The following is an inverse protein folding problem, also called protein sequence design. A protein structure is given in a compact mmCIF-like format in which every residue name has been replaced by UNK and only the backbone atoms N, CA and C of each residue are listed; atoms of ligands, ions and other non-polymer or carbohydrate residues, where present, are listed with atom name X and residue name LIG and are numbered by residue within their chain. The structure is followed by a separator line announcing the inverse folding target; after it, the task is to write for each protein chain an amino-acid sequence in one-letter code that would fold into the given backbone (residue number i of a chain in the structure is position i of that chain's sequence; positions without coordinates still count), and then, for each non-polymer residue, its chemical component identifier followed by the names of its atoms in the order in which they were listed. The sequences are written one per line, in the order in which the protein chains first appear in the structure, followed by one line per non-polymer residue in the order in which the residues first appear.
data_IF_886200364756
#
_entry.id   IF_886200364756
#
_cell.length_a   1.000
_cell.length_b   1.000
_cell.length_c   1.000
_cell.angle_alpha   90.00
_cell.angle_beta   90.00
_cell.angle_gamma   90.00
#
_symmetry.space_group_name_H-M   'P 1'
#
loop_
_entity.id
_entity.type
_entity.pdbx_description
1 polymer ?
#
# COMPACT_ATOMS: atom_id res chain seq x y z
N UNK A 1 -15.84 -1.77 -6.23
CA UNK A 1 -16.19 -1.77 -6.99
C UNK A 1 -16.59 -3.47 -7.83
N UNK A 2 -15.47 -3.48 -8.02
CA UNK A 2 -14.64 -4.82 -8.57
C UNK A 2 -14.88 -6.48 -7.89
N UNK A 3 -14.13 -5.91 -6.71
CA UNK A 3 -14.06 -7.24 -6.09
C UNK A 3 -15.34 -7.79 -5.17
N UNK A 4 -16.43 -6.80 -5.45
CA UNK A 4 -17.73 -6.99 -4.97
C UNK A 4 -18.43 -7.55 -6.14
N UNK A 5 -17.64 -7.37 -7.71
CA UNK A 5 -18.64 -7.92 -8.51
C UNK A 5 -18.51 -9.46 -9.09
N UNK A 6 -17.06 -9.49 -8.65
CA UNK A 6 -16.58 -10.42 -8.55
C UNK A 6 -16.82 -12.04 -7.55
N UNK A 7 -17.24 -11.28 -6.16
CA UNK A 7 -18.07 -12.18 -5.36
C UNK A 7 -19.28 -11.86 -5.61
N UNK A 8 -20.33 -11.70 -6.33
CA UNK A 8 -20.84 -11.50 -6.82
C UNK A 8 -21.57 -12.44 -8.03
N UNK A 9 -20.69 -12.41 -8.72
CA UNK A 9 -20.61 -13.43 -10.14
C UNK A 9 -19.71 -14.37 -10.60
N UNK A 10 -19.04 -14.70 -9.35
CA UNK A 10 -18.18 -15.83 -9.80
C UNK A 10 -18.51 -16.53 -8.75
N UNK A 11 -19.39 -16.85 -8.19
CA UNK A 11 -19.26 -18.07 -6.84
C UNK A 11 -18.55 -19.51 -6.54
N UNK A 12 -18.61 -20.14 -8.08
CA UNK A 12 -18.36 -21.51 -8.29
C UNK A 12 -17.03 -21.80 -8.52
N UNK A 13 -16.32 -20.83 -9.08
CA UNK A 13 -14.97 -20.56 -9.41
C UNK A 13 -13.92 -19.91 -7.95
N UNK A 14 -14.64 -18.93 -7.35
CA UNK A 14 -13.99 -18.75 -6.08
C UNK A 14 -13.96 -19.50 -4.93
N UNK A 15 -15.16 -20.42 -4.84
CA UNK A 15 -15.24 -21.26 -4.25
C UNK A 15 -14.56 -22.63 -4.29
N UNK A 16 -13.44 -23.03 -5.74
CA UNK A 16 -12.94 -23.70 -5.95
C UNK A 16 -11.47 -23.93 -5.65
N UNK A 17 -11.26 -22.34 -6.12
CA UNK A 17 -9.75 -21.62 -5.55
C UNK A 17 -9.55 -21.32 -4.13
N UNK A 18 -10.30 -21.35 -3.63
CA UNK A 18 -11.15 -20.94 -2.34
C UNK A 18 -10.18 -22.29 -1.27
N UNK A 19 -11.16 -23.40 -1.70
CA UNK A 19 -10.67 -24.89 -1.45
C UNK A 19 -9.61 -25.49 -1.56
N UNK A 20 -8.98 -25.16 -2.85
CA UNK A 20 -7.84 -26.17 -3.45
C UNK A 20 -6.25 -24.79 -3.46
N UNK A 21 -6.48 -23.78 -3.51
CA UNK A 21 -4.94 -22.90 -3.62
C UNK A 21 -4.97 -21.67 -2.78
N UNK A 22 -5.94 -21.44 -1.59
CA UNK A 22 -6.12 -20.15 -0.92
C UNK A 22 -7.08 -20.06 -0.21
N UNK A 23 -6.98 -20.46 1.05
CA UNK A 23 -8.49 -20.83 1.90
C UNK A 23 -8.62 -19.59 2.24
N UNK A 24 -8.27 -18.41 2.05
CA UNK A 24 -8.35 -16.91 2.77
C UNK A 24 -8.98 -15.90 1.82
N UNK A 25 -8.84 -16.71 0.78
CA UNK A 25 -9.09 -15.94 -0.95
C UNK A 25 -10.73 -14.75 -0.90
N UNK A 26 -11.70 -15.80 -0.60
CA UNK A 26 -12.69 -14.99 0.06
C UNK A 26 -13.08 -14.19 0.66
N UNK A 27 -12.22 -14.19 1.96
CA UNK A 27 -12.91 -13.57 2.69
C UNK A 27 -11.38 -12.13 2.73
N UNK A 28 -10.47 -12.59 1.76
CA UNK A 28 -9.81 -11.09 1.76
C UNK A 28 -10.48 -10.35 0.36
N UNK A 29 -11.56 -10.99 0.03
CA UNK A 29 -12.22 -10.27 -1.50
C UNK A 29 -12.79 -9.69 -0.20
N UNK A 30 -14.07 -10.40 0.18
CA UNK A 30 -14.85 -9.49 1.12
C UNK A 30 -14.07 -8.43 1.95
N UNK A 31 -13.11 -8.75 2.13
CA UNK A 31 -12.10 -7.84 3.59
C UNK A 31 -11.91 -6.27 2.31
N UNK A 32 -11.76 -6.45 1.18
CA UNK A 32 -11.10 -5.43 0.39
C UNK A 32 -13.07 -4.47 -0.22
N UNK A 33 -13.55 -5.85 -0.54
CA UNK A 33 -15.12 -5.62 -0.89
C UNK A 33 -15.66 -4.32 -0.04
N UNK A 34 -15.45 -4.18 1.39
CA UNK A 34 -16.32 -3.78 2.34
C UNK A 34 -15.86 -3.02 2.94
N UNK A 35 -14.82 -3.04 3.69
CA UNK A 35 -13.37 -2.65 4.54
C UNK A 35 -13.22 -1.06 4.09
N UNK A 36 -13.15 0.54 4.37
CA UNK A 36 -12.76 1.26 4.02
C UNK A 36 -11.45 1.55 4.10
N UNK A 37 -10.26 1.98 2.94
CA UNK A 37 -9.47 1.69 2.70
C UNK A 37 -8.68 3.04 4.10
N UNK A 38 -7.08 2.30 4.90
CA UNK A 38 -6.60 3.17 5.64
C UNK A 38 -5.74 3.55 4.90
N UNK A 39 -5.59 5.33 5.05
CA UNK A 39 -4.97 6.07 4.83
C UNK A 39 -3.64 6.71 5.81
N UNK A 40 -2.26 6.71 5.19
CA UNK A 40 -1.20 7.56 5.90
C UNK A 40 -0.51 7.89 4.77
N UNK A 41 0.21 9.02 5.37
CA UNK A 41 1.06 9.09 4.41
C UNK A 41 2.39 8.28 4.54
N UNK A 42 3.75 8.64 3.75
CA UNK A 42 4.67 7.83 4.24
C UNK A 42 5.56 8.47 5.27
N UNK A 43 5.89 9.38 5.68
CA UNK A 43 6.38 9.72 6.50
C UNK A 43 5.91 9.43 7.97
N UNK A 44 4.35 8.89 7.71
CA UNK A 44 3.43 8.30 9.08
C UNK A 44 3.53 6.77 8.98
N UNK A 45 3.91 6.13 8.12
CA UNK A 45 4.39 4.87 7.51
C UNK A 45 5.48 4.65 7.91
N UNK A 46 6.61 5.00 7.76
CA UNK A 46 7.83 4.85 8.31
C UNK A 46 8.00 5.31 9.52
N UNK A 47 7.39 5.79 10.56
CA UNK A 47 7.67 6.14 11.90
C UNK A 47 7.01 5.18 12.94
N UNK A 48 5.62 4.88 12.34
CA UNK A 48 5.08 3.56 12.95
C UNK A 48 6.27 2.25 12.53
N UNK A 49 6.37 1.82 11.40
CA UNK A 49 7.38 0.85 11.42
C UNK A 49 8.80 0.59 11.71
N UNK A 50 9.26 1.91 12.18
CA UNK A 50 10.55 2.09 13.20
C UNK A 50 10.22 1.59 14.76
N UNK A 51 9.00 2.05 14.96
CA UNK A 51 8.66 1.99 16.22
C UNK A 51 8.92 0.54 16.59
N UNK A 52 7.93 0.11 15.51
CA UNK A 52 7.82 -1.76 15.86
C UNK A 52 9.10 -2.34 15.91
N UNK A 53 10.01 -2.04 15.04
CA UNK A 53 11.35 -2.34 14.80
C UNK A 53 12.01 -2.00 16.31
N UNK A 54 11.69 -0.87 16.79
CA UNK A 54 12.57 -0.72 17.81
C UNK A 54 12.20 -0.83 19.27
N UNK A 55 10.93 -1.17 19.19
CA UNK A 55 10.02 -2.32 20.15
C UNK A 55 10.49 -3.75 20.26
N UNK A 56 11.38 -4.28 19.37
CA UNK A 56 11.60 -5.90 18.57
C UNK A 56 9.98 -6.46 18.06
N UNK A 57 9.06 -5.68 18.22
CA UNK A 57 7.82 -6.33 17.75
C UNK A 57 7.98 -7.07 16.65
N UNK A 58 8.93 -6.30 15.56
CA UNK A 58 9.29 -6.96 14.25
C UNK A 58 10.54 -6.65 13.75
N UNK A 59 11.63 -7.64 13.27
CA UNK A 59 12.38 -7.15 12.60
C UNK A 59 12.57 -7.81 10.86
N UNK A 60 12.81 -6.60 10.48
CA UNK A 60 12.68 -6.81 9.00
C UNK A 60 14.06 -6.90 8.40
N UNK A 61 14.19 -7.30 7.24
CA UNK A 61 15.87 -7.85 6.51
C UNK A 61 15.93 -6.71 5.97
N UNK A 62 15.37 -5.61 5.72
CA UNK A 62 15.49 -4.40 4.78
C UNK A 62 15.38 -2.70 5.81
N UNK A 63 16.24 -2.08 5.51
CA UNK A 63 16.12 -0.81 6.95
C UNK A 63 14.67 -0.10 6.80
N UNK A 64 14.03 0.29 7.45
CA UNK A 64 13.09 1.48 7.85
C UNK A 64 13.30 2.73 7.93
N UNK A 65 13.72 3.39 6.66
CA UNK A 65 14.35 4.66 7.12
C UNK A 65 13.54 6.28 6.16
N UNK A 66 13.49 7.25 6.26
CA UNK A 66 12.47 7.86 5.38
C UNK A 66 13.92 8.42 4.76
N UNK A 67 13.52 8.35 3.10
CA UNK A 67 13.78 8.54 1.98
C UNK A 67 14.40 7.06 1.49
N UNK A 68 13.74 5.96 2.19
CA UNK A 68 13.82 4.83 1.59
C UNK A 68 12.96 4.39 0.78
N UNK A 69 12.19 3.68 -0.25
CA UNK A 69 11.67 2.98 -0.42
C UNK A 69 11.17 1.53 0.68
N UNK A 70 9.50 1.62 0.64
CA UNK A 70 9.52 0.93 1.35
C UNK A 70 9.22 -0.63 0.67
N UNK A 71 9.64 -1.52 1.56
CA UNK A 71 9.91 -3.16 0.55
C UNK A 71 8.68 -3.71 1.02
N UNK A 72 8.17 -5.03 0.38
CA UNK A 72 6.75 -5.92 0.30
C UNK A 72 6.95 -6.32 2.00
N UNK A 73 8.07 -6.79 2.48
CA UNK A 73 8.10 -7.02 4.29
C UNK A 73 7.18 -5.87 5.09
N UNK A 74 7.43 -4.62 4.45
CA UNK A 74 7.09 -3.49 5.14
C UNK A 74 5.42 -3.56 5.14
N UNK A 75 5.17 -3.62 3.57
CA UNK A 75 3.98 -3.19 3.02
C UNK A 75 2.82 -3.88 3.91
N UNK A 76 3.46 -5.36 3.45
CA UNK A 76 2.31 -6.73 4.50
C UNK A 76 2.40 -6.31 5.76
N UNK A 77 3.24 -5.99 6.61
CA UNK A 77 3.36 -5.41 8.00
C UNK A 77 2.37 -4.79 8.36
N UNK A 78 1.90 -3.62 7.27
CA UNK A 78 1.34 -2.30 7.57
C UNK A 78 -0.01 -3.04 7.49
N UNK A 79 -0.68 -3.93 6.18
CA UNK A 79 -2.05 -4.32 5.88
C UNK A 79 -1.93 -5.61 6.57
N UNK A 80 -1.12 -6.51 6.86
CA UNK A 80 -1.17 -7.77 7.90
C UNK A 80 -1.44 -7.58 9.42
N UNK A 81 -0.46 -6.95 9.50
CA UNK A 81 -0.60 -6.77 11.06
C UNK A 81 -0.92 -5.41 11.71
N UNK A 82 -0.72 -4.63 11.17
CA UNK A 82 -1.13 -3.25 11.81
C UNK A 82 -2.68 -2.61 11.57
N UNK A 83 -2.89 -2.87 10.41
CA UNK A 83 -4.03 -2.16 10.15
C UNK A 83 -5.16 -2.96 9.56
N UNK A 84 -4.60 -4.44 9.47
CA UNK A 84 -5.53 -5.49 8.90
C UNK A 84 -6.76 -5.32 8.09
N UNK A 85 -6.24 -4.70 7.01
CA UNK A 85 -6.81 -4.09 5.99
C UNK A 85 -6.67 -3.29 4.89
N UNK A 86 -6.92 -3.15 3.64
CA UNK A 86 -5.73 -2.36 2.71
C UNK A 86 -5.66 -1.14 2.84
N UNK A 87 -4.45 -0.58 2.34
CA UNK A 87 -4.28 0.64 2.75
C UNK A 87 -3.23 1.41 2.20
N UNK A 88 -3.35 2.38 1.80
CA UNK A 88 -2.93 3.67 0.94
C UNK A 88 -1.95 4.28 1.37
N UNK A 89 -0.76 4.19 1.04
CA UNK A 89 0.58 5.04 1.15
C UNK A 89 0.50 6.32 0.70
N UNK A 90 0.38 7.47 0.66
CA UNK A 90 0.92 8.83 -0.57
C UNK A 90 1.96 9.65 0.41
N UNK A 91 2.32 10.39 -0.51
CA UNK A 91 3.48 11.40 -0.36
C UNK A 91 4.47 10.93 0.26
N UNK A 92 5.34 10.14 -1.01
CA UNK A 92 6.17 9.44 -1.35
C UNK A 92 7.65 10.72 -1.50
N UNK A 93 8.65 10.48 -0.65
CA UNK A 93 9.83 11.29 -1.13
C UNK A 93 9.94 11.35 -2.60
N UNK A 94 10.92 12.64 -2.99
CA UNK A 94 10.38 12.72 -4.67
C UNK A 94 11.78 12.42 -5.15
N UNK A 95 13.29 11.66 -4.32
CA UNK A 95 13.82 11.11 -5.00
C UNK A 95 14.50 10.11 -5.08
N UNK A 96 12.33 8.87 -4.72
CA UNK A 96 12.81 7.62 -5.01
C UNK A 96 11.92 7.22 -5.86
N UNK A 97 10.85 8.57 -6.92
CA UNK A 97 9.55 8.35 -7.32
C UNK A 97 10.16 9.34 -8.84
N UNK A 98 9.64 8.84 -9.80
CA UNK A 98 9.25 9.52 -11.00
C UNK A 98 9.47 10.54 -11.16
N UNK A 99 9.99 11.69 -12.57
CA UNK A 99 10.06 13.06 -12.19
C UNK A 99 8.85 13.77 -12.53
N UNK A 100 7.80 12.95 -13.13
CA UNK A 100 6.44 13.32 -13.71
C UNK A 100 5.43 13.47 -12.24
N UNK A 101 5.74 12.55 -11.09
CA UNK A 101 4.69 13.22 -9.96
C UNK A 101 5.16 14.71 -9.43
N UNK A 102 3.60 14.86 -9.37
CA UNK A 102 4.02 16.17 -8.79
C UNK A 102 4.85 16.80 -7.47
N UNK A 103 5.41 17.82 -7.56
CA UNK A 103 5.94 18.13 -6.37
C UNK A 103 4.85 18.98 -4.93
N UNK A 104 5.02 18.32 -4.03
CA UNK A 104 4.18 18.83 -2.99
C UNK A 104 4.78 20.10 -2.21
N UNK A 105 3.71 20.90 -1.42
CA UNK A 105 4.79 22.25 -1.39
C UNK A 105 5.43 22.18 -0.40
N UNK A 106 5.75 20.87 0.54
CA UNK A 106 6.97 20.46 1.62
C UNK A 106 8.12 20.71 0.80
N UNK A 107 8.41 20.30 -0.59
CA UNK A 107 9.41 20.31 -1.53
C UNK A 107 10.48 19.36 -1.44
N UNK A 108 9.91 18.51 -0.22
CA UNK A 108 10.30 17.11 -0.12
C UNK A 108 9.82 15.71 -1.00
N UNK A 109 8.29 15.73 -0.95
CA UNK A 109 7.61 14.51 -1.20
C UNK A 109 6.78 14.80 -2.39
N UNK A 110 6.35 13.85 -3.33
CA UNK A 110 5.54 14.22 -4.70
C UNK A 110 4.07 13.52 -3.74
N UNK A 111 3.37 14.05 -4.96
CA UNK A 111 2.03 13.43 -4.96
C UNK A 111 1.86 11.84 -4.92
N UNK A 112 2.50 10.99 -5.01
CA UNK A 112 2.75 9.55 -4.92
C UNK A 112 1.78 8.98 -4.44
N UNK A 113 0.68 7.84 -4.78
CA UNK A 113 0.36 6.89 -3.69
C UNK A 113 0.03 5.72 -4.30
N UNK A 114 0.14 4.76 -3.19
CA UNK A 114 0.42 3.02 -3.81
C UNK A 114 -0.43 2.48 -2.70
N UNK A 115 -1.13 1.43 -3.38
CA UNK A 115 -2.51 0.54 -2.82
C UNK A 115 -1.93 -0.61 -2.23
N UNK A 116 -2.08 -0.71 -1.05
CA UNK A 116 -1.32 -2.11 -0.42
C UNK A 116 -2.49 -3.66 -0.22
N UNK A 117 -2.44 -3.81 -0.76
CA UNK A 117 -3.38 -4.95 -0.58
C UNK A 117 -3.07 -6.54 0.81
N UNK A 118 -3.63 -7.03 1.40
CA UNK A 118 -3.44 -7.59 2.55
C UNK A 118 -2.71 -9.04 2.03
N UNK A 119 -1.13 -9.57 2.18
CA UNK A 119 -1.10 -10.97 1.81
C UNK A 119 -0.05 -10.50 0.17
N UNK A 120 -0.69 -9.40 -0.30
CA UNK A 120 0.00 -9.00 -1.96
C UNK A 120 1.20 -8.20 -1.18
N UNK A 121 0.95 -7.10 -1.16
CA UNK A 121 1.45 -6.17 -1.32
C UNK A 121 1.02 -5.09 -1.72
N UNK A 122 1.72 -4.15 -2.89
CA UNK A 122 1.35 -3.08 -3.71
C UNK A 122 0.60 -3.84 -4.72
N UNK A 123 -0.76 -3.24 -5.00
CA UNK A 123 -1.90 -3.47 -6.45
C UNK A 123 -1.70 -2.53 -7.26
N UNK A 124 -2.02 -1.05 -6.42
CA UNK A 124 -1.66 0.06 -7.76
C UNK A 124 -0.61 1.01 -7.43
N UNK A 125 -0.05 1.60 -7.80
CA UNK A 125 0.96 2.97 -7.61
C UNK A 125 -0.09 3.81 -8.85
N UNK A 126 0.45 5.02 -8.00
CA UNK A 126 -0.11 6.39 -9.04
C UNK A 126 0.33 7.33 -8.14
N UNK A 127 -0.19 8.67 -9.03
CA UNK A 127 0.19 10.01 -8.72
C UNK A 127 -0.43 10.83 -9.36
N UNK A 128 -0.54 12.11 -8.58
CA UNK A 128 -0.58 13.57 -9.42
C UNK A 128 0.23 13.68 -10.67
N UNK A 129 0.40 13.75 -11.73
CA UNK A 129 0.94 14.52 -12.75
C UNK A 129 1.41 15.86 -12.16
N UNK A 130 3.02 16.09 -12.44
CA UNK A 130 3.42 17.54 -12.32
C UNK A 130 2.69 18.47 -13.57
N UNK A 131 1.80 19.46 -13.48
CA UNK A 131 1.23 20.16 -14.14
C UNK A 131 1.64 21.50 -14.57
N UNK A 132 2.45 21.73 -14.15
CA UNK A 132 3.45 23.23 -13.94
C UNK A 132 4.76 22.68 -14.80
N UNK A 133 4.93 23.31 -15.84
CA UNK A 133 5.79 23.32 -16.91
C UNK A 133 7.41 23.63 -16.13
N UNK A 134 7.27 24.99 -15.68
CA UNK A 134 8.75 25.31 -15.15
C UNK A 134 9.18 24.00 -13.90
N UNK A 135 8.25 23.69 -13.04
CA UNK A 135 8.54 22.34 -12.30
C UNK A 135 9.06 20.76 -12.67
N UNK A 136 8.69 20.77 -14.51
CA UNK A 136 8.48 19.44 -15.09
C UNK A 136 10.12 19.56 -15.77
N UNK A 137 10.13 20.52 -16.68
CA UNK A 137 11.31 20.72 -17.00
C UNK A 137 13.23 20.61 -17.15
#
# INVERSE_FOLDING_TARGET
FCAKKVLETCGPDLEFFNARVDKDLIDRLKLIANEPFQRLSYTEAVEKLSKVVESGEAKFEYEVAWGKELQTEHEKWLTDKMFKKPTIVYNYPADCKAFYMRMNEDGKTVAAMDILCPGIGELVGGSQREERLDMLD
#
